data_IF_403155831500
#
_entry.id   IF_403155831500
#
_cell.length_a   1.000
_cell.length_b   1.000
_cell.length_c   1.000
_cell.angle_alpha   90.00
_cell.angle_beta   90.00
_cell.angle_gamma   90.00
#
_symmetry.space_group_name_H-M   'P 1'
#
loop_
_entity.id
_entity.type
_entity.pdbx_description
1 polymer ?
#
# COMPACT_ATOMS: atom_id res chain seq x y z
N UNK A 1 -68.22 24.99 14.77
CA UNK A 1 -69.02 24.65 13.63
C UNK A 1 -68.12 24.55 12.56
N UNK A 2 -68.02 23.07 12.04
CA UNK A 2 -67.43 22.01 11.27
C UNK A 2 -66.84 21.56 10.60
N UNK A 3 -66.07 20.55 11.25
CA UNK A 3 -65.39 19.16 10.08
C UNK A 3 -64.55 19.95 9.03
N UNK A 4 -63.75 18.91 8.32
CA UNK A 4 -63.04 17.34 8.60
C UNK A 4 -61.53 17.32 8.12
N UNK A 5 -60.42 16.46 8.31
CA UNK A 5 -59.93 16.30 7.44
C UNK A 5 -59.91 15.44 6.42
N UNK A 6 -58.61 15.81 5.46
CA UNK A 6 -58.21 14.62 4.51
C UNK A 6 -56.90 14.41 4.59
N UNK A 7 -56.28 13.55 5.35
CA UNK A 7 -55.10 12.67 4.74
C UNK A 7 -54.96 12.50 3.36
N UNK A 8 -53.99 12.49 2.47
CA UNK A 8 -53.84 11.56 1.33
C UNK A 8 -52.45 11.23 1.46
N UNK A 9 -52.02 9.95 1.50
CA UNK A 9 -50.66 9.65 1.17
C UNK A 9 -49.17 9.72 0.84
N UNK A 10 -48.27 9.45 2.16
CA UNK A 10 -47.07 8.72 2.24
C UNK A 10 -46.73 8.40 0.86
N UNK A 11 -45.76 9.08 0.19
CA UNK A 11 -45.06 8.67 -0.59
C UNK A 11 -43.51 8.03 -0.34
N UNK A 12 -43.85 6.73 0.33
CA UNK A 12 -42.81 5.98 0.90
C UNK A 12 -41.50 5.38 -0.98
N UNK A 13 -40.66 6.38 -0.92
CA UNK A 13 -39.87 6.28 -1.43
C UNK A 13 -38.71 5.40 -1.10
N UNK A 14 -38.69 3.60 -1.41
CA UNK A 14 -37.56 2.94 -0.72
C UNK A 14 -36.76 2.74 -2.39
N UNK A 15 -36.07 4.03 -1.80
CA UNK A 15 -34.97 3.72 -2.22
C UNK A 15 -34.06 2.99 -2.51
N UNK A 16 -33.95 1.35 -2.59
CA UNK A 16 -32.85 0.49 -2.69
C UNK A 16 -31.30 0.96 -3.03
N UNK A 17 -30.86 1.34 -1.69
CA UNK A 17 -29.37 1.47 -1.86
C UNK A 17 -28.56 0.40 -2.87
N UNK A 18 -28.40 -0.06 -4.12
CA UNK A 18 -27.48 -1.17 -4.05
C UNK A 18 -26.22 -0.45 -4.09
N UNK A 19 -26.19 -0.94 -2.91
CA UNK A 19 -24.18 -0.76 -2.38
C UNK A 19 -23.51 -2.21 -3.13
N UNK A 20 -23.24 -1.50 -4.55
CA UNK A 20 -22.18 -2.31 -5.08
C UNK A 20 -21.39 -2.99 -4.19
N UNK A 21 -21.01 -4.21 -3.81
CA UNK A 21 -19.97 -4.93 -3.50
C UNK A 21 -18.26 -4.54 -4.56
N UNK A 22 -17.54 -3.66 -3.58
CA UNK A 22 -16.18 -3.38 -4.19
C UNK A 22 -15.72 -3.98 -4.25
N UNK A 23 -14.66 -4.33 -4.81
CA UNK A 23 -14.10 -5.13 -5.10
C UNK A 23 -13.25 -5.07 -3.98
N UNK A 24 -13.30 -6.36 -3.17
CA UNK A 24 -11.91 -6.71 -2.10
C UNK A 24 -11.00 -7.90 -1.93
N UNK A 25 -9.69 -7.40 -1.62
CA UNK A 25 -8.82 -7.88 -1.74
C UNK A 25 -7.38 -7.84 -3.66
N UNK A 26 -6.39 -8.34 -3.59
CA UNK A 26 -5.63 -8.82 -4.79
C UNK A 26 -5.02 -9.57 -4.80
N UNK A 27 -5.02 -10.59 -5.35
CA UNK A 27 -3.92 -12.02 -5.79
C UNK A 27 -2.68 -11.76 -5.65
N UNK A 28 -2.02 -12.61 -5.02
CA UNK A 28 -0.54 -11.82 -5.16
C UNK A 28 0.42 -13.51 -4.83
N UNK A 29 1.99 -13.19 -5.60
CA UNK A 29 2.58 -14.24 -5.43
C UNK A 29 2.69 -15.29 -4.18
N UNK A 30 3.02 -16.20 -3.88
CA UNK A 30 2.97 -17.24 -2.71
C UNK A 30 4.07 -16.81 -1.52
N UNK A 31 5.15 -15.89 -2.80
CA UNK A 31 6.03 -15.33 -1.41
C UNK A 31 6.43 -13.86 -1.59
N UNK A 32 5.10 -13.59 -2.23
CA UNK A 32 4.88 -12.19 -2.32
C UNK A 32 5.42 -11.33 -1.04
N UNK A 33 6.36 -10.08 -1.11
CA UNK A 33 6.85 -9.10 -0.25
C UNK A 33 5.79 -8.21 0.06
N UNK A 34 4.68 -7.77 1.08
CA UNK A 34 3.90 -7.31 1.53
C UNK A 34 4.80 -6.22 2.49
N UNK A 35 4.48 -4.87 2.23
CA UNK A 35 5.26 -4.32 2.98
C UNK A 35 4.30 -3.05 4.12
N UNK A 36 3.25 -2.98 3.60
CA UNK A 36 2.01 -2.57 4.89
C UNK A 36 0.40 -3.15 4.67
N UNK A 37 -0.05 -3.40 5.20
CA UNK A 37 -1.14 -3.80 5.13
C UNK A 37 -1.48 -4.82 5.26
N UNK A 38 -2.69 -5.74 4.60
CA UNK A 38 -3.20 -7.13 4.30
C UNK A 38 -4.05 -7.05 2.42
N UNK A 39 -3.20 -8.22 1.71
CA UNK A 39 -3.73 -8.35 0.54
C UNK A 39 -4.95 -8.99 0.48
N UNK A 40 -5.84 -9.52 1.46
CA UNK A 40 -7.00 -9.83 1.34
C UNK A 40 -8.22 -9.23 1.93
N UNK A 41 -8.08 -7.77 2.55
CA UNK A 41 -9.08 -7.35 2.54
C UNK A 41 -8.62 -6.15 1.82
N UNK A 42 -7.71 -5.79 1.13
CA UNK A 42 -7.28 -4.30 0.65
C UNK A 42 -8.63 -4.03 -0.59
N UNK A 43 -8.39 -2.68 -0.20
CA UNK A 43 -9.34 -1.91 -1.22
C UNK A 43 -9.34 -0.35 -1.71
N UNK A 44 -7.49 -0.36 -1.24
CA UNK A 44 -6.94 0.83 -2.38
C UNK A 44 -5.35 0.24 -2.14
N UNK A 45 -5.17 -0.36 -2.80
CA UNK A 45 -3.54 -1.11 -3.04
C UNK A 45 -3.09 0.10 -3.50
N UNK A 46 -1.26 -0.26 -3.23
CA UNK A 46 -0.53 0.62 -4.49
C UNK A 46 0.65 -0.06 -4.25
N UNK A 47 1.24 -0.67 -5.57
CA UNK A 47 2.11 -1.35 -5.86
C UNK A 47 3.62 -0.32 -5.37
N UNK A 48 4.67 -1.20 -5.46
CA UNK A 48 6.29 -0.37 -5.28
C UNK A 48 7.13 -1.17 -6.07
N UNK A 49 8.50 -0.33 -7.13
CA UNK A 49 9.45 -0.86 -8.07
C UNK A 49 10.90 -1.34 -6.67
N UNK A 50 10.26 -2.67 -5.88
CA UNK A 50 11.46 -2.73 -5.05
C UNK A 50 12.76 -2.49 -5.39
N UNK A 51 13.21 -2.81 -6.17
CA UNK A 51 14.66 -3.15 -7.15
C UNK A 51 15.00 -1.37 -7.36
N UNK A 52 14.51 -0.61 -7.98
CA UNK A 52 14.77 0.64 -7.55
C UNK A 52 14.57 1.98 -6.23
N UNK A 53 13.61 1.32 -5.35
CA UNK A 53 14.19 2.17 -3.85
C UNK A 53 14.78 1.15 -3.15
N UNK A 54 15.15 0.07 -3.80
CA UNK A 54 16.20 -0.26 -2.84
C UNK A 54 17.75 0.27 -3.06
N UNK A 55 17.96 0.30 -4.34
CA UNK A 55 18.78 1.19 -4.73
C UNK A 55 19.57 2.53 -4.60
N UNK A 56 18.30 3.07 -3.93
CA UNK A 56 18.23 4.46 -3.03
C UNK A 56 18.56 4.42 -1.79
N UNK A 57 18.85 3.25 -0.92
CA UNK A 57 19.03 3.38 0.04
C UNK A 57 20.73 3.35 0.79
N UNK A 58 21.24 3.64 1.77
CA UNK A 58 22.25 3.39 1.89
C UNK A 58 22.68 2.58 2.28
N UNK A 59 22.24 1.35 2.84
CA UNK A 59 22.46 -0.12 3.20
C UNK A 59 22.75 -0.88 1.60
N UNK A 60 21.71 -0.52 0.93
CA UNK A 60 22.63 -1.14 -0.53
C UNK A 60 23.98 -0.62 -1.24
N UNK A 61 23.92 0.86 -1.32
CA UNK A 61 25.02 1.55 -1.12
C UNK A 61 26.65 0.95 -0.48
N UNK A 62 25.90 1.12 1.00
CA UNK A 62 27.53 -0.06 1.64
C UNK A 62 27.47 -1.51 1.30
N UNK A 63 26.54 -2.12 0.80
CA UNK A 63 26.72 -3.57 -0.18
C UNK A 63 27.53 -3.89 -1.31
N UNK A 64 27.32 -2.35 -1.53
CA UNK A 64 27.56 -2.47 -2.79
C UNK A 64 28.76 -1.94 -3.16
N UNK A 65 29.74 -0.29 -2.41
CA UNK A 65 30.81 -0.32 -2.26
C UNK A 65 31.73 -1.12 -1.23
N UNK A 66 31.75 -1.55 -0.23
CA UNK A 66 32.51 -2.35 0.43
C UNK A 66 32.26 -3.92 -0.10
N UNK A 67 31.68 -4.33 -1.17
CA UNK A 67 31.68 -5.92 -1.79
C UNK A 67 31.31 -6.75 -1.19
N UNK A 68 29.99 -6.52 0.14
CA UNK A 68 29.54 -7.50 0.97
C UNK A 68 29.26 -8.99 0.82
N UNK A 69 29.65 -9.62 0.36
CA UNK A 69 29.27 -11.02 0.32
C UNK A 69 27.49 -11.54 1.00
N UNK A 70 27.18 -11.67 -0.48
CA UNK A 70 25.66 -12.57 -0.32
C UNK A 70 25.94 -13.99 0.71
N UNK A 71 25.15 -14.00 2.15
CA UNK A 71 25.04 -15.31 3.01
C UNK A 71 25.92 -14.99 3.71
N UNK A 72 26.76 -14.11 4.02
CA UNK A 72 27.64 -13.59 4.75
C UNK A 72 26.62 -12.84 6.19
N UNK A 73 26.92 -12.76 7.48
CA UNK A 73 25.83 -12.19 8.64
C UNK A 73 25.94 -10.71 8.32
N UNK A 74 26.70 -10.27 7.96
CA UNK A 74 27.08 -8.80 7.53
C UNK A 74 25.65 -8.47 6.12
N UNK A 75 25.84 -9.23 5.25
CA UNK A 75 25.03 -9.15 4.33
C UNK A 75 23.57 -9.11 5.00
N UNK A 76 23.39 -10.37 5.78
CA UNK A 76 21.75 -10.63 6.67
C UNK A 76 21.51 -9.21 6.69
N UNK A 77 22.29 -8.64 7.83
CA UNK A 77 22.23 -7.76 8.71
C UNK A 77 21.76 -6.22 8.00
N UNK A 78 22.40 -5.43 6.74
CA UNK A 78 22.25 -5.13 6.24
C UNK A 78 20.83 -4.70 5.38
N UNK A 79 20.49 -6.42 4.84
CA UNK A 79 19.44 -6.11 3.79
C UNK A 79 18.13 -6.29 5.15
N UNK A 80 18.02 -6.79 6.08
CA UNK A 80 17.33 -6.55 7.23
C UNK A 80 16.89 -5.14 7.75
N UNK A 81 17.76 -4.56 8.21
CA UNK A 81 18.09 -3.10 8.00
C UNK A 81 17.05 -1.79 7.03
N UNK A 82 17.71 -2.36 5.77
CA UNK A 82 16.76 -1.52 4.83
C UNK A 82 15.39 -1.96 4.56
N UNK A 83 15.77 -3.29 4.69
CA UNK A 83 13.92 -3.41 4.59
C UNK A 83 13.10 -3.25 5.71
N UNK A 84 13.52 -2.93 6.81
CA UNK A 84 12.63 -2.55 7.69
C UNK A 84 12.06 -1.42 7.58
N UNK A 85 13.57 -0.41 7.18
CA UNK A 85 13.45 1.50 6.67
C UNK A 85 12.84 1.52 5.50
N UNK A 86 12.72 0.50 4.68
CA UNK A 86 11.39 0.41 3.53
C UNK A 86 9.72 -0.03 4.06
N UNK A 87 9.96 -0.73 4.84
CA UNK A 87 8.62 -0.94 5.76
C UNK A 87 7.89 -0.19 5.91
N UNK A 88 9.08 0.79 6.90
CA UNK A 88 8.17 1.97 7.77
C UNK A 88 7.94 2.86 6.83
N UNK A 89 9.02 3.30 6.26
CA UNK A 89 8.32 4.46 4.23
C UNK A 89 7.56 4.23 4.01
N UNK A 90 7.40 3.23 3.52
CA UNK A 90 5.75 2.52 3.08
C UNK A 90 4.82 2.45 3.69
N UNK A 91 4.61 2.53 5.46
CA UNK A 91 3.53 2.57 6.09
C UNK A 91 3.32 3.96 6.03
N UNK A 92 4.10 4.86 6.15
CA UNK A 92 4.28 6.41 6.42
C UNK A 92 3.55 6.74 5.03
N UNK A 93 3.82 6.74 3.94
CA UNK A 93 3.22 6.57 2.58
C UNK A 93 1.79 6.26 2.28
N UNK A 94 1.56 4.95 3.30
CA UNK A 94 0.30 4.03 2.66
C UNK A 94 -0.62 5.33 4.18
N UNK A 95 -0.45 5.61 5.55
CA UNK A 95 -0.92 6.44 5.98
C UNK A 95 -1.33 7.72 5.26
N UNK A 96 -0.64 8.36 4.94
CA UNK A 96 -0.32 9.79 4.51
C UNK A 96 -1.62 10.02 3.36
N UNK A 97 -1.89 9.19 2.32
CA UNK A 97 -2.57 8.87 1.13
C UNK A 97 -3.50 7.95 1.30
N UNK A 98 -4.01 7.39 2.39
CA UNK A 98 -5.19 6.50 3.07
C UNK A 98 -5.35 5.13 1.55
N UNK A 99 -3.78 4.40 1.50
CA UNK A 99 -3.36 3.55 1.15
C UNK A 99 -4.17 1.85 2.19
N UNK A 100 -4.43 1.32 1.88
CA UNK A 100 -4.58 0.10 3.22
C UNK A 100 -3.84 -1.16 2.84
N UNK A 101 -2.99 -0.99 1.54
CA UNK A 101 -2.02 -2.50 1.29
C UNK A 101 -0.89 -1.53 0.16
N UNK A 102 0.35 -2.09 0.58
CA UNK A 102 1.35 -1.85 -0.29
C UNK A 102 2.41 -3.17 -0.39
N UNK A 103 2.31 -3.79 -2.07
CA UNK A 103 2.89 -4.68 -1.67
C UNK A 103 4.03 -3.96 -3.26
N UNK A 104 4.86 -5.15 -3.72
CA UNK A 104 5.89 -5.31 -4.81
C UNK A 104 4.79 -4.84 -5.70
N UNK A 105 5.12 -4.42 -6.96
CA UNK A 105 4.67 -4.36 -8.63
C UNK A 105 4.77 -5.82 -8.80
N UNK A 106 6.12 -6.45 -8.69
CA UNK A 106 6.40 -7.62 -9.58
C UNK A 106 5.56 -9.45 -8.77
N UNK A 107 4.83 -8.30 -7.69
CA UNK A 107 4.33 -9.78 -6.91
C UNK A 107 2.62 -9.58 -6.69
N UNK A 108 2.29 -8.71 -7.91
CA UNK A 108 0.75 -8.64 -8.18
C UNK A 108 0.46 -9.76 -9.29
N UNK A 109 -0.28 -10.79 -9.09
CA UNK A 109 -1.12 -11.68 -9.88
C UNK A 109 -2.37 -11.23 -10.67
N UNK A 110 -3.32 -10.41 -9.75
CA UNK A 110 -4.65 -9.82 -10.03
C UNK A 110 -5.21 -9.18 -9.57
N UNK A 111 -5.41 -7.90 -9.74
CA UNK A 111 -5.80 -6.65 -8.81
C UNK A 111 -7.55 -6.67 -9.09
N UNK A 112 -8.09 -7.43 -9.28
CA UNK A 112 -9.22 -7.74 -9.05
C UNK A 112 -10.04 -6.31 -9.39
N UNK A 113 -10.05 -5.76 -10.88
CA UNK A 113 -10.28 -4.25 -10.75
C UNK A 113 -10.28 -3.18 -10.06
N UNK A 114 -9.26 -3.12 -9.08
CA UNK A 114 -8.91 -2.22 -7.76
C UNK A 114 -7.88 -1.19 -8.98
N UNK A 115 -8.03 -0.09 -8.59
CA UNK A 115 -7.01 1.15 -9.09
C UNK A 115 -5.61 0.93 -8.08
N UNK A 116 -3.97 0.07 -9.00
CA UNK A 116 -3.44 0.18 -8.11
C UNK A 116 -2.33 1.79 -8.02
N UNK A 117 -1.93 2.13 -7.46
CA UNK A 117 -1.16 3.57 -7.52
C UNK A 117 0.13 3.01 -7.08
N UNK A 118 1.09 3.35 -8.34
CA UNK A 118 2.54 3.04 -8.01
C UNK A 118 2.96 4.35 -7.11
N UNK A 119 3.61 3.89 -6.24
CA UNK A 119 4.19 4.73 -5.37
C UNK A 119 5.57 5.06 -4.73
N UNK A 120 6.31 4.25 -5.96
CA UNK A 120 7.64 4.43 -6.02
C UNK A 120 8.34 5.54 -5.43
N UNK A 121 7.45 6.41 -6.17
CA UNK A 121 8.76 8.41 -6.52
C UNK A 121 8.17 8.80 -4.82
N UNK A 122 7.17 8.58 -4.20
CA UNK A 122 6.64 8.88 -2.76
C UNK A 122 7.79 8.73 -2.14
N UNK A 123 7.89 7.18 -2.21
CA UNK A 123 8.83 6.60 -1.01
C UNK A 123 10.40 6.98 -1.46
N UNK A 124 10.72 6.92 -2.72
CA UNK A 124 12.22 7.52 -2.39
C UNK A 124 12.45 9.29 -2.58
N UNK A 125 11.66 10.44 -2.84
CA UNK A 125 11.30 11.37 -2.04
C UNK A 125 11.37 11.44 -0.25
N UNK A 126 10.65 10.44 0.23
CA UNK A 126 10.76 10.45 1.86
C UNK A 126 11.94 9.97 2.24
N UNK A 127 12.68 9.02 1.27
CA UNK A 127 13.80 8.73 1.81
C UNK A 127 14.81 9.27 1.55
N UNK A 128 14.91 10.57 0.51
CA UNK A 128 15.91 11.53 0.24
C UNK A 128 15.46 12.70 1.56
N UNK A 129 14.12 13.00 2.03
CA UNK A 129 14.09 14.06 3.01
C UNK A 129 14.65 13.50 4.27
N UNK A 130 14.62 12.02 4.91
CA UNK A 130 15.46 11.52 5.98
C UNK A 130 16.88 11.65 6.01
N UNK A 131 17.41 11.39 4.26
CA UNK A 131 18.86 11.88 4.13
C UNK A 131 19.31 12.77 4.63
N UNK A 132 18.80 13.79 4.44
CA UNK A 132 18.95 15.19 4.55
C UNK A 132 19.07 15.74 5.89
N UNK A 133 18.21 15.25 6.62
CA UNK A 133 18.04 15.37 7.97
C UNK A 133 18.94 14.57 9.44
N UNK A 134 19.55 13.56 9.31
CA UNK A 134 20.51 12.74 9.43
C UNK A 134 22.17 12.79 9.78
#
# INVERSE_FOLDING_TARGET
MTTLHRFCAAFALLSCLVVGAKAQGIEVKADATVLFGSTATCTKPASVEWKKVRKTTPEWQTIKSEGVKKGTARYSLLISEMTQRLKRLAKSVAQTHGFDCVVCEDDIDDEKGLDVEDVTKRIIKLLESEADEA
#
